data_IF_870782718379
#
_entry.id   IF_870782718379
#
_cell.length_a   1.000
_cell.length_b   1.000
_cell.length_c   1.000
_cell.angle_alpha   90.00
_cell.angle_beta   90.00
_cell.angle_gamma   90.00
#
_symmetry.space_group_name_H-M   'P 1'
#
loop_
_entity.id
_entity.type
_entity.pdbx_description
1 polymer ?
#
# COMPACT_ATOMS: atom_id res chain seq x y z
N UNK A 1 -0.97 2.24 8.34
CA UNK A 1 -1.03 3.06 7.57
C UNK A 1 0.12 3.58 7.06
N UNK A 2 0.52 3.61 5.69
CA UNK A 2 1.42 4.02 4.99
C UNK A 2 1.21 5.88 5.32
N UNK A 3 3.12 6.15 5.88
CA UNK A 3 3.49 7.19 6.12
C UNK A 3 2.72 8.25 4.75
N UNK A 4 2.34 9.73 4.78
CA UNK A 4 1.97 10.73 3.53
C UNK A 4 3.68 10.78 2.51
N UNK A 5 3.59 11.37 1.22
CA UNK A 5 5.00 11.10 0.55
C UNK A 5 5.87 12.48 1.05
N UNK A 6 5.00 13.15 1.56
CA UNK A 6 5.46 14.77 2.43
C UNK A 6 6.90 14.30 3.69
N UNK A 7 6.45 12.42 4.07
CA UNK A 7 7.90 12.19 5.28
C UNK A 7 9.02 11.52 4.14
N UNK A 8 9.09 11.49 3.40
CA UNK A 8 10.09 11.38 2.46
C UNK A 8 10.78 11.96 1.62
N UNK A 9 10.72 13.66 1.79
CA UNK A 9 11.06 15.05 1.00
C UNK A 9 12.94 14.22 1.41
N UNK A 10 13.57 14.10 2.58
CA UNK A 10 14.85 13.80 2.47
C UNK A 10 15.27 12.74 2.09
N UNK A 11 14.63 11.43 1.92
CA UNK A 11 14.69 10.51 1.05
C UNK A 11 14.87 10.84 -0.49
N UNK A 12 13.70 11.47 -0.62
CA UNK A 12 13.98 11.62 -2.31
C UNK A 12 15.29 12.41 -2.48
N UNK A 13 15.20 13.97 -1.49
CA UNK A 13 16.77 14.88 -2.12
C UNK A 13 17.63 13.40 -2.14
N UNK A 14 18.36 13.18 -1.21
CA UNK A 14 19.39 11.80 -1.29
C UNK A 14 19.52 11.16 -2.42
N UNK A 15 18.21 10.57 -2.61
CA UNK A 15 18.07 9.37 -3.77
C UNK A 15 18.94 9.96 -4.94
N UNK A 16 17.61 11.56 -5.44
CA UNK A 16 18.41 12.48 -6.28
C UNK A 16 20.08 12.65 -6.20
N UNK A 17 20.27 13.02 -5.51
CA UNK A 17 21.96 13.30 -5.27
C UNK A 17 22.74 12.68 -5.45
N UNK A 18 22.37 11.22 -4.90
CA UNK A 18 23.11 10.02 -4.90
C UNK A 18 23.35 9.49 -6.78
N UNK A 19 22.27 9.58 -7.45
CA UNK A 19 21.73 8.72 -8.19
C UNK A 19 21.79 9.98 -9.88
N UNK A 20 21.68 11.05 -9.32
CA UNK A 20 21.24 11.77 -10.76
C UNK A 20 22.46 13.32 -10.40
N UNK A 21 22.86 13.52 -9.14
CA UNK A 21 23.67 14.31 -9.00
C UNK A 21 23.11 15.36 -8.90
N UNK A 22 21.80 15.65 -8.34
CA UNK A 22 21.19 16.82 -8.23
C UNK A 22 19.91 16.25 -6.80
N UNK A 23 19.73 17.95 -6.07
CA UNK A 23 18.54 17.55 -5.27
C UNK A 23 17.07 17.71 -5.26
N UNK A 24 17.20 18.35 -6.79
CA UNK A 24 15.55 18.46 -7.26
C UNK A 24 15.08 17.53 -8.55
N UNK A 25 13.81 17.17 -8.52
CA UNK A 25 12.98 16.13 -9.47
C UNK A 25 12.43 17.05 -10.66
N UNK A 26 13.04 16.70 -11.65
CA UNK A 26 12.74 17.08 -13.31
C UNK A 26 11.44 16.44 -13.63
N UNK A 27 10.59 17.22 -14.74
CA UNK A 27 9.75 16.72 -15.06
C UNK A 27 10.16 15.39 -16.41
N UNK A 28 11.14 15.74 -16.61
CA UNK A 28 12.32 14.62 -17.55
C UNK A 28 12.68 13.61 -17.01
N UNK A 29 13.13 13.44 -15.65
CA UNK A 29 13.71 12.31 -14.63
C UNK A 29 12.45 11.73 -13.94
N UNK A 30 11.41 12.74 -13.87
CA UNK A 30 9.67 11.90 -13.48
C UNK A 30 9.34 10.86 -14.33
N UNK A 31 9.73 11.72 -15.48
CA UNK A 31 9.02 10.70 -16.52
C UNK A 31 9.94 9.41 -17.01
N UNK A 32 11.42 9.44 -16.77
CA UNK A 32 12.26 8.22 -16.61
C UNK A 32 12.51 7.66 -15.88
N UNK A 33 11.92 8.09 -14.29
CA UNK A 33 12.04 7.39 -13.61
C UNK A 33 10.71 6.14 -13.10
N UNK A 34 9.56 6.70 -14.11
CA UNK A 34 8.43 5.89 -13.92
C UNK A 34 8.37 5.17 -15.20
N UNK A 35 8.96 5.50 -16.27
CA UNK A 35 9.30 4.30 -16.98
C UNK A 35 10.14 3.38 -16.67
N UNK A 36 11.09 3.43 -16.01
CA UNK A 36 12.38 2.67 -15.76
C UNK A 36 11.76 1.63 -14.30
N UNK A 37 11.33 2.48 -13.52
CA UNK A 37 10.73 1.41 -12.17
C UNK A 37 9.62 0.84 -12.35
N UNK A 38 8.47 1.99 -12.78
CA UNK A 38 6.64 1.27 -13.01
C UNK A 38 6.53 0.71 -13.95
N UNK A 39 6.68 1.38 -15.24
CA UNK A 39 6.18 0.40 -16.58
C UNK A 39 7.34 -0.45 -17.19
N UNK A 40 8.44 -0.60 -17.43
CA UNK A 40 9.22 -1.28 -17.25
C UNK A 40 9.49 -2.65 -16.60
N UNK A 41 8.93 -2.67 -14.94
CA UNK A 41 8.76 -3.44 -14.29
C UNK A 41 8.30 -4.94 -14.59
N UNK A 42 9.00 -5.96 -15.04
CA UNK A 42 9.07 -6.73 -15.13
C UNK A 42 8.83 -8.32 -14.03
N UNK A 43 8.92 -9.24 -14.07
CA UNK A 43 8.88 -10.71 -13.52
C UNK A 43 10.25 -11.45 -12.82
N UNK A 44 11.17 -10.67 -13.58
CA UNK A 44 12.65 -11.26 -13.40
C UNK A 44 13.08 -11.14 -12.10
N UNK A 45 12.42 -10.44 -10.92
CA UNK A 45 12.68 -10.25 -9.63
C UNK A 45 11.50 -11.00 -8.57
N UNK A 46 10.91 -11.71 -9.30
CA UNK A 46 9.16 -12.34 -8.52
C UNK A 46 9.59 -13.87 -8.47
N UNK A 47 9.05 -14.04 -7.08
CA UNK A 47 9.04 -15.80 -7.23
C UNK A 47 7.47 -15.60 -7.63
N UNK A 48 7.41 -17.14 -8.87
CA UNK A 48 6.12 -17.43 -9.06
C UNK A 48 5.36 -18.35 -8.55
N UNK A 49 5.84 -18.86 -7.44
CA UNK A 49 5.29 -19.77 -6.52
C UNK A 49 4.67 -20.40 -6.90
N UNK A 50 4.97 -21.87 -6.85
CA UNK A 50 4.44 -23.10 -6.46
C UNK A 50 2.99 -23.46 -5.70
N UNK A 51 2.02 -24.21 -5.57
CA UNK A 51 1.44 -24.30 -4.98
C UNK A 51 1.86 -24.24 -3.52
N UNK A 52 2.70 -25.47 -3.25
CA UNK A 52 3.32 -25.29 -2.09
C UNK A 52 4.01 -23.80 -1.43
N UNK A 53 4.58 -22.89 -2.30
CA UNK A 53 4.90 -22.04 -1.95
C UNK A 53 4.43 -20.95 -1.14
N UNK A 54 2.67 -21.18 -2.18
CA UNK A 54 1.69 -20.22 -1.69
C UNK A 54 1.13 -20.76 0.04
N UNK A 55 1.24 -22.29 0.00
CA UNK A 55 0.64 -22.56 0.94
C UNK A 55 1.58 -22.33 2.32
N UNK A 56 2.69 -22.06 2.15
CA UNK A 56 3.43 -21.65 2.92
C UNK A 56 3.52 -20.44 3.52
N UNK A 57 3.86 -19.71 2.34
CA UNK A 57 3.50 -18.38 2.42
C UNK A 57 2.29 -17.73 3.62
N UNK A 58 1.12 -18.43 2.46
CA UNK A 58 -0.12 -18.18 3.51
C UNK A 58 -0.37 -18.84 4.97
N UNK A 59 0.61 -19.45 5.22
CA UNK A 59 0.69 -19.89 6.91
C UNK A 59 1.61 -19.34 7.63
N UNK A 60 2.41 -18.18 7.27
CA UNK A 60 3.37 -17.46 7.85
C UNK A 60 2.44 -16.53 8.45
N UNK A 61 1.27 -16.75 8.06
CA UNK A 61 0.37 -15.36 8.47
C UNK A 61 -0.55 -16.23 10.55
N UNK A 62 -0.47 -17.54 10.22
CA UNK A 62 -0.93 -18.41 11.09
C UNK A 62 -0.56 -17.46 12.79
N UNK A 63 0.90 -17.74 12.56
CA UNK A 63 1.31 -17.57 14.24
C UNK A 63 0.42 -15.84 14.36
N UNK A 64 0.88 -14.90 14.01
CA UNK A 64 0.42 -13.41 13.81
C UNK A 64 -1.09 -13.32 14.22
N UNK A 65 -1.60 -14.13 13.31
CA UNK A 65 -3.27 -13.64 13.29
C UNK A 65 -4.26 -14.31 14.12
N UNK A 66 -3.82 -15.76 14.54
CA UNK A 66 -4.45 -16.60 15.27
C UNK A 66 -4.44 -16.68 16.35
N UNK A 67 -2.70 -17.05 17.05
CA UNK A 67 -2.12 -16.79 17.58
C UNK A 67 -2.01 -16.20 18.69
N UNK A 68 -1.60 -14.50 17.86
CA UNK A 68 -1.44 -13.63 18.70
C UNK A 68 -2.65 -12.55 18.77
N UNK A 69 -3.17 -12.27 17.74
CA UNK A 69 -4.47 -11.57 17.62
C UNK A 69 -6.07 -11.79 18.13
N UNK A 70 -6.05 -13.60 17.80
CA UNK A 70 -7.13 -13.61 18.62
C UNK A 70 -7.95 -14.22 17.45
N UNK A 71 -7.58 -14.18 15.60
CA UNK A 71 -9.09 -14.55 14.76
C UNK A 71 -8.51 -15.75 14.88
N UNK A 72 -10.26 -16.03 14.60
CA UNK A 72 -11.00 -17.77 14.67
C UNK A 72 -10.15 -18.38 13.24
N UNK A 73 -9.75 -20.03 13.42
CA UNK A 73 -9.18 -20.53 12.33
C UNK A 73 -9.91 -20.12 10.89
N UNK A 74 -11.15 -20.28 11.21
CA UNK A 74 -12.19 -20.62 10.31
C UNK A 74 -12.29 -18.77 9.56
N UNK A 75 -12.02 -17.77 9.97
CA UNK A 75 -11.84 -16.51 9.30
C UNK A 75 -10.92 -16.57 8.60
N UNK A 76 -9.49 -17.12 9.52
CA UNK A 76 -8.35 -17.26 8.95
C UNK A 76 -8.31 -17.87 7.21
N UNK A 77 -8.74 -18.80 7.65
CA UNK A 77 -9.05 -19.74 6.61
C UNK A 77 -9.83 -19.32 5.64
N UNK A 78 -10.97 -18.68 5.79
CA UNK A 78 -11.71 -18.03 4.43
C UNK A 78 -10.61 -16.97 3.60
N UNK A 79 -9.39 -16.58 3.82
CA UNK A 79 -8.65 -15.67 3.45
C UNK A 79 -8.03 -15.97 2.21
N UNK A 80 -7.89 -17.75 2.12
CA UNK A 80 -7.63 -18.56 0.93
C UNK A 80 -8.36 -18.55 -0.34
N UNK A 81 -9.30 -18.13 0.13
CA UNK A 81 -10.10 -18.01 -1.21
C UNK A 81 -10.03 -16.63 -1.44
N UNK A 82 -10.22 -16.65 -3.03
CA UNK A 82 -9.62 -15.15 -3.63
C UNK A 82 -11.09 -14.76 -3.73
N UNK A 83 -12.25 -15.39 -3.66
CA UNK A 83 -13.94 -14.82 -2.80
C UNK A 83 -14.06 -13.94 -2.11
N UNK A 84 -12.88 -14.30 -0.97
CA UNK A 84 -12.99 -13.41 0.17
C UNK A 84 -12.90 -11.74 0.12
N UNK A 85 -11.50 -11.93 -0.77
CA UNK A 85 -11.11 -10.58 -1.43
C UNK A 85 -11.86 -9.97 -2.24
N UNK A 86 -12.20 -10.43 -3.11
CA UNK A 86 -13.32 -9.56 -3.92
C UNK A 86 -14.34 -9.30 -3.48
N UNK A 87 -15.04 -9.99 -2.75
CA UNK A 87 -16.61 -9.83 -1.67
C UNK A 87 -15.89 -8.14 -0.83
N UNK A 88 -14.83 -8.38 -0.41
CA UNK A 88 -14.54 -7.28 0.63
C UNK A 88 -14.19 -6.00 -0.57
N UNK A 89 -13.89 -5.86 -1.38
CA UNK A 89 -14.33 -4.53 -2.36
C UNK A 89 -15.48 -4.27 -2.43
N UNK A 90 -16.90 -4.73 -2.07
CA UNK A 90 -18.18 -4.33 -2.25
C UNK A 90 -18.11 -3.28 -0.96
N UNK A 91 -17.34 -3.61 -0.23
CA UNK A 91 -17.34 -2.67 0.90
C UNK A 91 -16.72 -1.30 1.19
N UNK A 92 -15.68 -1.00 -0.25
CA UNK A 92 -15.35 0.09 -0.20
C UNK A 92 -15.99 1.26 -0.25
N UNK A 93 -17.22 1.13 -0.66
CA UNK A 93 -18.00 2.65 -0.91
C UNK A 93 -18.46 3.09 0.04
N UNK A 94 -19.30 2.10 1.08
CA UNK A 94 -19.70 2.22 3.04
C UNK A 94 -18.49 2.70 3.49
N UNK A 95 -17.06 2.33 3.52
CA UNK A 95 -15.90 2.62 4.29
C UNK A 95 -15.51 4.52 3.76
N UNK A 96 -16.04 4.61 2.42
CA UNK A 96 -15.40 5.74 1.63
C UNK A 96 -16.77 6.73 1.99
N UNK A 97 -17.66 6.42 2.54
CA UNK A 97 -18.51 7.32 3.03
C UNK A 97 -18.41 7.57 4.97
N UNK A 98 -18.08 6.34 5.52
CA UNK A 98 -17.53 6.26 6.87
C UNK A 98 -16.78 7.24 6.99
N UNK A 99 -15.38 7.30 5.91
CA UNK A 99 -14.51 8.22 6.14
C UNK A 99 -15.00 9.36 6.19
N UNK A 100 -15.84 9.92 5.00
CA UNK A 100 -16.37 11.30 4.54
C UNK A 100 -16.76 11.72 5.79
N UNK A 101 -17.78 10.71 6.67
CA UNK A 101 -18.06 11.43 7.94
C UNK A 101 -17.42 12.03 8.94
N UNK A 102 -16.85 10.70 9.39
CA UNK A 102 -15.35 10.90 10.34
C UNK A 102 -14.83 11.90 10.02
N UNK A 103 -14.14 12.36 9.01
CA UNK A 103 -13.56 13.69 8.68
C UNK A 103 -14.34 14.65 8.53
N UNK A 104 -15.22 15.25 8.29
CA UNK A 104 -16.15 16.03 8.33
C UNK A 104 -16.60 16.41 9.99
N UNK A 105 -16.75 15.61 10.81
CA UNK A 105 -17.73 15.18 12.47
C UNK A 105 -16.05 15.60 13.10
N UNK A 106 -15.19 14.96 12.84
CA UNK A 106 -13.44 15.43 13.36
C UNK A 106 -13.07 16.63 12.60
N UNK A 107 -13.82 17.90 12.24
CA UNK A 107 -12.86 18.71 11.35
C UNK A 107 -11.65 18.74 10.88
N UNK A 108 -11.33 17.57 10.77
CA UNK A 108 -10.00 17.23 9.44
C UNK A 108 -10.01 17.01 7.76
N UNK A 109 -11.44 17.93 7.64
CA UNK A 109 -12.33 18.47 5.95
C UNK A 109 -11.58 19.54 6.02
N UNK A 110 -11.93 20.66 7.03
CA UNK A 110 -11.34 22.03 6.85
C UNK A 110 -9.25 22.69 6.70
N UNK A 111 -9.28 21.02 7.62
CA UNK A 111 -7.60 20.98 7.83
C UNK A 111 -6.51 20.87 6.60
N UNK A 112 -7.42 20.34 5.81
CA UNK A 112 -6.94 19.67 3.85
C UNK A 112 -7.06 20.85 3.41
N UNK A 113 -8.34 21.27 3.31
CA UNK A 113 -8.68 22.36 1.92
C UNK A 113 -7.41 23.62 2.45
N UNK A 114 -7.39 23.71 4.46
CA UNK A 114 -6.15 24.89 4.65
C UNK A 114 -4.62 24.32 3.79
N UNK A 115 -4.38 23.54 3.70
CA UNK A 115 -3.14 22.81 3.42
C UNK A 115 -3.19 23.37 1.75
N UNK A 116 -3.89 23.26 1.08
CA UNK A 116 -3.87 23.15 -0.30
C UNK A 116 -4.34 24.61 -0.89
N UNK A 117 -4.50 25.85 0.04
CA UNK A 117 -4.65 26.77 -0.18
C UNK A 117 -3.25 27.20 -0.20
#
# INVERSE_FOLDING_TARGET
>A
ATDGAELYASEVRRYLERRHNTGELSAEMAAELVGAHLLAADTENMLEATQQERERIFNLGYFTWVEQQGITLADFDRRKHQTFWRRLQDLVPQWDEMITAFNRDSGMEDARDRKRA
#
